data_IF_254103429168
#
_entry.id   IF_254103429168
#
_cell.length_a   1.000
_cell.length_b   1.000
_cell.length_c   1.000
_cell.angle_alpha   90.00
_cell.angle_beta   90.00
_cell.angle_gamma   90.00
#
_symmetry.space_group_name_H-M   'P 1'
#
loop_
_entity.id
_entity.type
_entity.pdbx_description
1 polymer ?
#
# COMPACT_ATOMS: atom_id res chain seq x y z
N UNK A 1 18.12 6.56 7.64
CA UNK A 1 17.75 5.04 8.18
C UNK A 1 16.97 4.09 6.47
N UNK A 2 16.82 3.42 6.77
CA UNK A 2 16.32 2.02 5.55
C UNK A 2 14.53 1.68 6.33
N UNK A 3 13.76 1.84 5.32
CA UNK A 3 12.69 2.10 5.66
C UNK A 3 12.48 0.40 4.78
N UNK A 4 11.42 -0.97 5.54
CA UNK A 4 11.40 -2.11 5.15
C UNK A 4 9.90 -2.18 4.08
N UNK A 5 9.81 -2.53 3.04
CA UNK A 5 8.62 -1.93 1.99
C UNK A 5 8.09 -3.36 1.74
N UNK A 6 6.95 -4.19 2.26
CA UNK A 6 6.50 -5.33 1.24
C UNK A 6 5.53 -4.93 1.02
N UNK A 7 5.43 -5.44 -0.48
CA UNK A 7 4.59 -5.04 -1.45
C UNK A 7 3.29 -6.49 -1.81
N UNK A 8 2.30 -6.64 -1.37
CA UNK A 8 1.50 -7.73 -1.63
C UNK A 8 0.97 -7.61 -3.14
N UNK A 9 0.77 -8.70 -3.75
CA UNK A 9 0.63 -8.85 -5.09
C UNK A 9 1.81 -8.14 -6.09
N UNK A 10 2.78 -8.30 -5.82
CA UNK A 10 4.05 -7.76 -6.80
C UNK A 10 4.31 -8.42 -7.95
N UNK A 11 3.50 -9.39 -8.69
CA UNK A 11 3.70 -10.39 -9.69
C UNK A 11 2.52 -9.45 -10.99
N UNK A 12 1.46 -8.67 -10.29
CA UNK A 12 0.64 -7.75 -11.20
C UNK A 12 1.69 -6.94 -11.46
N UNK A 13 1.03 -6.23 -12.69
CA UNK A 13 1.90 -5.51 -13.32
C UNK A 13 1.79 -3.61 -12.35
N UNK A 14 0.77 -3.49 -11.74
CA UNK A 14 0.85 -2.29 -10.06
C UNK A 14 2.25 -2.71 -9.59
N UNK A 15 2.21 -3.96 -8.80
CA UNK A 15 3.11 -4.09 -8.20
C UNK A 15 4.66 -4.73 -8.73
N UNK A 16 4.49 -4.61 -10.03
CA UNK A 16 6.08 -4.84 -10.35
C UNK A 16 6.57 -3.46 -10.64
N UNK A 17 5.93 -2.90 -11.21
CA UNK A 17 6.11 -1.27 -11.80
C UNK A 17 6.53 -0.68 -10.37
N UNK A 18 6.11 -0.61 -9.76
CA UNK A 18 6.26 0.01 -7.47
C UNK A 18 7.79 -1.07 -7.42
N UNK A 19 7.87 -1.93 -7.61
CA UNK A 19 9.39 -2.90 -7.62
C UNK A 19 10.24 -2.36 -8.17
N UNK A 20 10.27 -1.93 -9.20
CA UNK A 20 11.25 -1.50 -10.08
C UNK A 20 12.07 0.31 -10.22
N UNK A 21 10.60 0.52 -9.36
CA UNK A 21 10.73 2.17 -9.10
C UNK A 21 11.55 1.96 -7.78
N UNK A 22 11.46 1.36 -7.05
CA UNK A 22 11.91 0.95 -5.60
C UNK A 22 13.36 0.44 -5.44
N UNK A 23 13.79 -0.45 -6.32
CA UNK A 23 15.02 -1.52 -6.71
C UNK A 23 15.72 -0.30 -6.78
N UNK A 24 17.29 -0.70 -6.03
CA UNK A 24 18.51 0.83 -6.20
C UNK A 24 18.49 1.55 -5.51
N UNK A 25 16.96 1.86 -4.48
CA UNK A 25 17.00 2.59 -3.92
C UNK A 25 17.43 2.01 -2.18
N UNK A 26 18.71 2.77 -1.19
CA UNK A 26 19.24 2.81 -0.83
C UNK A 26 18.12 2.77 0.93
N UNK A 27 17.38 3.76 0.42
CA UNK A 27 16.03 4.32 1.61
C UNK A 27 15.60 3.06 1.79
N UNK A 28 15.38 1.93 0.83
CA UNK A 28 14.46 1.21 1.22
C UNK A 28 14.91 -0.52 1.31
N UNK A 29 14.27 -1.18 1.58
CA UNK A 29 14.55 -2.86 1.50
C UNK A 29 13.33 -3.26 1.40
N UNK A 30 13.05 -3.90 0.40
CA UNK A 30 11.79 -4.80 -0.27
C UNK A 30 11.57 -6.22 0.75
N UNK A 31 10.96 -6.63 0.79
CA UNK A 31 10.07 -8.32 1.56
C UNK A 31 9.76 -8.77 0.43
N UNK A 32 10.12 -9.37 -0.43
CA UNK A 32 9.26 -9.94 -1.34
C UNK A 32 8.99 -11.53 -1.05
N UNK A 33 7.95 -11.95 -1.42
CA UNK A 33 7.75 -13.32 -0.88
C UNK A 33 7.78 -14.11 -2.29
N UNK A 34 8.34 -15.56 -2.16
CA UNK A 34 8.16 -16.60 -3.57
C UNK A 34 6.62 -16.74 -3.86
N UNK A 35 6.27 -17.09 -4.51
CA UNK A 35 5.04 -17.98 -5.70
C UNK A 35 4.40 -19.18 -4.75
N UNK A 36 4.87 -19.49 -3.72
CA UNK A 36 4.57 -20.51 -2.72
C UNK A 36 3.98 -19.71 -1.39
N UNK A 37 5.06 -19.05 -1.02
CA UNK A 37 4.77 -17.69 0.29
C UNK A 37 3.82 -17.25 -0.07
N UNK A 38 3.73 -16.36 -1.02
CA UNK A 38 2.82 -15.64 -1.20
C UNK A 38 0.83 -16.38 -1.69
N UNK A 39 0.91 -17.17 -1.32
CA UNK A 39 -0.51 -18.08 -1.10
C UNK A 39 -0.54 -18.38 0.51
N UNK A 40 0.21 -17.88 1.26
CA UNK A 40 0.41 -18.62 2.73
C UNK A 40 -0.53 -17.52 3.20
N UNK A 41 -1.30 -17.46 3.65
CA UNK A 41 -1.79 -16.44 4.83
C UNK A 41 -0.61 -16.19 5.78
N UNK A 42 -0.23 -17.02 6.47
CA UNK A 42 0.76 -16.66 7.83
C UNK A 42 1.98 -16.22 7.17
N UNK A 43 2.97 -16.75 5.77
CA UNK A 43 3.88 -16.26 5.22
C UNK A 43 3.16 -14.18 4.83
N UNK A 44 1.97 -14.14 4.63
CA UNK A 44 1.27 -12.89 4.39
C UNK A 44 1.66 -11.87 5.21
N UNK A 45 0.98 -12.61 6.43
CA UNK A 45 0.55 -12.11 7.81
C UNK A 45 2.04 -11.19 8.07
N UNK A 46 3.00 -12.84 8.23
CA UNK A 46 4.32 -12.36 9.14
C UNK A 46 5.19 -10.80 7.90
N UNK A 47 4.81 -11.00 6.40
CA UNK A 47 5.71 -10.09 5.69
C UNK A 47 5.15 -8.97 6.27
N UNK A 48 3.33 -8.80 6.47
CA UNK A 48 2.75 -7.38 6.59
C UNK A 48 3.36 -7.16 7.97
N UNK A 49 3.57 -7.59 8.92
CA UNK A 49 3.43 -6.98 10.51
C UNK A 49 5.20 -6.91 10.86
N UNK A 50 5.83 -7.01 9.89
CA UNK A 50 7.32 -7.26 9.87
C UNK A 50 7.75 -5.70 9.40
N UNK A 51 6.98 -5.31 8.20
CA UNK A 51 7.17 -4.61 7.21
C UNK A 51 6.52 -2.59 8.26
N UNK A 52 7.79 -1.53 8.00
CA UNK A 52 7.35 -0.44 8.02
C UNK A 52 5.92 -0.37 7.19
N UNK A 53 6.37 -0.26 5.72
CA UNK A 53 5.12 0.19 4.93
C UNK A 53 4.45 -1.14 3.95
N UNK A 54 3.27 -1.14 3.78
CA UNK A 54 2.69 -2.69 3.02
C UNK A 54 2.11 -1.76 1.86
N UNK A 55 2.43 -1.95 0.79
CA UNK A 55 1.40 -1.62 -0.47
C UNK A 55 0.66 -3.02 -1.20
N UNK A 56 -0.53 -3.06 -1.55
CA UNK A 56 -1.41 -3.71 -1.77
C UNK A 56 -1.86 -3.54 -2.70
N UNK A 57 -1.02 -4.28 -3.79
CA UNK A 57 -0.83 -4.15 -5.10
C UNK A 57 -2.08 -5.60 -5.40
N UNK A 58 -3.67 -5.50 -4.67
CA UNK A 58 -4.73 -6.46 -4.66
C UNK A 58 -5.77 -6.20 -4.70
N UNK A 59 -6.57 -7.04 -6.31
CA UNK A 59 -7.72 -6.95 -5.75
C UNK A 59 -8.91 -6.68 -4.48
N UNK A 60 -9.96 -6.09 -4.51
CA UNK A 60 -10.65 -5.11 -3.51
C UNK A 60 -11.16 -6.63 -2.40
N UNK A 61 -11.34 -7.14 -2.71
CA UNK A 61 -11.62 -8.89 -1.36
C UNK A 61 -10.40 -8.79 -1.05
N UNK A 62 -9.58 -9.24 -1.49
CA UNK A 62 -8.23 -9.65 -0.89
C UNK A 62 -7.43 -8.16 -0.16
N UNK A 63 -7.56 -7.40 -0.95
CA UNK A 63 -7.35 -5.97 -0.04
C UNK A 63 -7.51 -6.03 1.13
N UNK A 64 -9.15 -6.49 0.76
CA UNK A 64 -9.61 -5.86 2.36
C UNK A 64 -9.18 -7.50 3.80
N UNK A 65 -8.97 -8.85 3.23
CA UNK A 65 -8.32 -9.39 3.94
C UNK A 65 -7.01 -9.24 4.25
N UNK A 66 -5.92 -8.51 3.41
CA UNK A 66 -4.88 -8.46 3.81
C UNK A 66 -4.58 -7.41 4.97
N UNK A 67 -5.73 -6.26 5.10
CA UNK A 67 -5.77 -5.24 6.20
C UNK A 67 -6.17 -6.11 7.30
N UNK A 68 -6.57 -7.01 7.54
CA UNK A 68 -7.92 -8.09 8.40
C UNK A 68 -5.85 -8.76 9.35
N UNK A 69 -5.11 -9.03 8.46
CA UNK A 69 -4.21 -9.83 8.79
C UNK A 69 -3.10 -9.13 9.57
N UNK A 70 -3.18 -7.81 9.64
CA UNK A 70 -2.12 -7.03 9.85
C UNK A 70 -2.68 -6.86 11.65
N UNK A 71 -1.68 -7.36 12.60
CA UNK A 71 -1.90 -6.99 14.24
C UNK A 71 -2.25 -5.16 14.73
N UNK A 72 -2.98 -5.37 15.32
CA UNK A 72 -3.33 -4.20 16.21
C UNK A 72 -2.66 -3.35 16.77
N UNK A 73 -0.98 -4.03 17.09
CA UNK A 73 -0.55 -3.16 18.18
C UNK A 73 1.06 -3.45 16.69
N UNK A 74 0.61 -3.89 15.38
CA UNK A 74 1.60 -3.54 14.62
C UNK A 74 1.77 -1.73 14.29
N UNK A 75 3.20 -1.59 13.86
CA UNK A 75 3.36 -0.41 13.11
C UNK A 75 3.35 -0.04 12.05
N UNK A 76 2.70 -1.14 11.17
CA UNK A 76 2.96 -0.76 9.79
C UNK A 76 1.79 -0.23 9.12
N UNK A 77 2.72 0.73 8.47
CA UNK A 77 1.69 1.75 7.38
C UNK A 77 1.35 1.34 6.15
N UNK A 78 -0.27 1.35 5.76
CA UNK A 78 -0.44 0.72 4.75
C UNK A 78 -1.22 1.96 3.55
N UNK A 79 -0.80 1.23 2.01
CA UNK A 79 -0.66 1.98 0.96
C UNK A 79 -1.69 0.98 0.27
N UNK A 80 -2.59 1.16 -0.31
CA UNK A 80 -3.84 0.50 -0.83
C UNK A 80 -4.32 1.33 -2.22
N UNK A 81 -3.72 0.31 -2.99
CA UNK A 81 -3.73 0.67 -4.67
C UNK A 81 -4.74 0.32 -5.13
N UNK A 82 -6.29 -0.74 -4.64
CA UNK A 82 -7.35 -1.26 -4.60
C UNK A 82 -8.08 -0.33 -4.48
N UNK A 83 -9.94 -0.36 -5.44
CA UNK A 83 -10.86 0.39 -4.75
C UNK A 83 -11.19 -0.06 -3.64
N UNK A 84 -10.71 -0.65 -2.50
CA UNK A 84 -11.69 -1.26 -1.51
C UNK A 84 -11.73 -0.18 -0.52
N UNK A 85 -11.32 0.55 -0.08
CA UNK A 85 -10.88 1.87 0.88
C UNK A 85 -11.05 3.16 0.60
N UNK A 86 -10.87 3.21 -0.78
CA UNK A 86 -10.95 5.09 -1.46
C UNK A 86 -12.16 6.09 -0.41
N UNK A 87 -13.19 5.19 0.14
CA UNK A 87 -13.91 5.70 0.61
C UNK A 87 -14.38 5.31 1.89
N UNK A 88 -13.67 4.37 2.23
CA UNK A 88 -13.74 4.08 3.89
C UNK A 88 -13.30 4.78 4.90
N UNK A 89 -13.93 4.92 5.54
CA UNK A 89 -13.83 5.74 7.22
C UNK A 89 -12.70 4.97 7.69
N UNK A 90 -11.92 6.36 7.83
CA UNK A 90 -10.42 5.83 8.91
C UNK A 90 -9.40 5.84 7.44
N UNK A 91 -9.86 5.85 6.43
CA UNK A 91 -8.61 5.74 5.21
C UNK A 91 -7.92 7.32 4.44
N UNK A 92 -6.99 7.51 4.93
CA UNK A 92 -6.99 8.94 3.78
C UNK A 92 -6.71 8.61 2.77
N UNK A 93 -7.03 9.35 1.87
CA UNK A 93 -7.40 9.24 0.63
C UNK A 93 -5.76 9.84 -0.21
N UNK A 94 -5.05 9.23 -0.70
CA UNK A 94 -3.91 9.37 -0.88
C UNK A 94 -3.26 10.53 -2.11
N UNK A 95 -4.04 11.64 -2.00
CA UNK A 95 -4.20 12.32 -3.10
C UNK A 95 -3.48 13.84 -2.52
N UNK A 96 -1.73 14.45 -2.31
CA UNK A 96 -1.13 14.93 -1.32
C UNK A 96 -2.01 16.15 -1.76
N UNK A 97 -1.93 16.70 -2.89
CA UNK A 97 -2.42 17.97 -3.63
C UNK A 97 -3.81 18.55 -2.84
N UNK A 98 -4.76 17.45 -2.88
CA UNK A 98 -6.15 17.69 -2.71
C UNK A 98 -6.36 17.50 -0.90
N UNK A 99 -5.64 16.57 -0.36
CA UNK A 99 -5.69 16.43 0.86
C UNK A 99 -4.80 16.94 2.02
N UNK A 100 -3.59 17.61 1.44
CA UNK A 100 -2.42 17.60 2.04
C UNK A 100 -1.51 16.95 1.91
N UNK A 101 -0.33 17.13 2.30
CA UNK A 101 0.84 16.13 1.67
C UNK A 101 0.94 15.88 3.41
N UNK A 102 1.42 17.01 4.70
CA UNK A 102 1.53 16.01 6.05
C UNK A 102 0.33 15.07 6.33
N UNK A 103 -1.10 15.42 6.15
CA UNK A 103 -2.05 14.46 6.23
C UNK A 103 -1.67 13.11 5.16
N UNK A 104 -1.29 12.70 4.34
CA UNK A 104 -0.88 11.92 3.76
C UNK A 104 0.21 11.06 4.23
N UNK A 105 1.86 12.19 5.06
CA UNK A 105 2.80 12.02 5.57
C UNK A 105 2.47 11.17 6.97
N UNK A 106 1.77 11.46 7.34
CA UNK A 106 1.28 10.76 8.92
C UNK A 106 0.13 9.84 8.98
N UNK A 107 -0.65 9.98 7.74
CA UNK A 107 -1.79 9.10 7.82
C UNK A 107 -1.08 7.12 8.05
N UNK A 108 -1.68 6.31 9.03
CA UNK A 108 -1.52 5.12 8.85
C UNK A 108 -2.01 4.13 7.82
N UNK A 109 -3.50 4.32 7.57
CA UNK A 109 -4.21 3.81 6.39
C UNK A 109 -4.50 4.93 4.97
N UNK A 110 -3.65 4.39 4.05
CA UNK A 110 -3.74 5.88 2.66
C UNK A 110 -4.10 4.71 1.49
N UNK A 111 -5.48 4.96 1.03
CA UNK A 111 -6.20 4.44 -0.08
C UNK A 111 -5.11 5.28 -1.54
N UNK A 112 -4.80 4.51 -2.21
CA UNK A 112 -4.36 5.34 -3.29
C UNK A 112 -5.24 5.60 -4.75
N UNK A 113 -5.34 7.17 -4.75
CA UNK A 113 -5.97 7.36 -6.01
C UNK A 113 -5.84 6.46 -7.17
N UNK A 114 -7.73 6.22 -7.62
CA UNK A 114 -7.76 5.63 -9.10
C UNK A 114 -7.25 6.29 -10.37
N UNK A 115 -6.23 6.31 -11.28
CA UNK A 115 -6.04 7.16 -12.48
C UNK A 115 -7.04 8.13 -13.13
N UNK A 116 -8.30 7.63 -12.89
CA UNK A 116 -9.33 8.40 -13.80
C UNK A 116 -9.84 9.69 -12.37
N UNK A 117 -9.54 8.97 -11.25
CA UNK A 117 -10.29 10.16 -10.01
C UNK A 117 -9.04 11.02 -9.83
N UNK A 118 -7.39 11.05 -10.22
CA UNK A 118 -6.51 11.90 -10.06
C UNK A 118 -6.86 12.81 -11.09
N UNK A 119 -6.92 12.36 -12.77
CA UNK A 119 -7.01 12.98 -13.89
C UNK A 119 -8.26 14.14 -13.34
N UNK A 120 -9.43 13.67 -12.93
CA UNK A 120 -10.44 14.58 -12.83
C UNK A 120 -10.34 15.62 -11.36
N UNK A 121 -9.70 14.67 -10.75
CA UNK A 121 -9.61 15.83 -9.46
C UNK A 121 -8.50 16.70 -9.20
N UNK A 122 -7.53 16.69 -10.18
CA UNK A 122 -6.19 17.22 -10.33
C UNK A 122 -6.73 18.62 -11.23
N UNK A 123 -7.61 18.46 -11.80
CA UNK A 123 -8.28 19.33 -12.68
C UNK A 123 -9.13 20.33 -12.13
N UNK A 124 -9.92 19.53 -11.17
CA UNK A 124 -11.16 20.36 -10.55
C UNK A 124 -11.30 20.65 -8.96
N UNK A 125 -10.25 20.06 -8.58
CA UNK A 125 -9.24 20.90 -7.25
C UNK A 125 -8.89 22.04 -7.51
N UNK A 126 -9.27 23.30 -6.37
CA UNK A 126 -9.06 24.66 -6.24
C UNK A 126 -7.31 24.88 -6.07
#
# INVERSE_FOLDING_TARGET
>A
MTFSVFIDGAAGTTGLEIRERLEGRSEFALILLDDAQRKSADARRAALNEADFAVLCLPDEAAREAVALIDPASRTRVIDASSAHRVAQGWTYGFPELVGAQTVAEARLVSNPGCYPTGFLGLMAP
#
